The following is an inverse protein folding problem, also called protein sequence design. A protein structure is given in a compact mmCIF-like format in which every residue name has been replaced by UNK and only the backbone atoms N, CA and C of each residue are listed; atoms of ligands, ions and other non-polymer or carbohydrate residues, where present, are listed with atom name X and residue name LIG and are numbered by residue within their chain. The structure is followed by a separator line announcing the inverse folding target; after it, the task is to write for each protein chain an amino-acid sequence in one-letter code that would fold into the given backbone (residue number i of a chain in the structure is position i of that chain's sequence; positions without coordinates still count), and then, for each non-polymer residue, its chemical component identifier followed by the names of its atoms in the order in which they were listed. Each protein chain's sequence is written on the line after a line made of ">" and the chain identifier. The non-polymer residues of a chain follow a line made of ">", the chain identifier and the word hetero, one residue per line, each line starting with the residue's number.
data_IF_027113782099
#
_entry.id   IF_027113782099
#
_cell.length_a   1.000
_cell.length_b   1.000
_cell.length_c   1.000
_cell.angle_alpha   90.00
_cell.angle_beta   90.00
_cell.angle_gamma   90.00
#
_symmetry.space_group_name_H-M   'P 1'
#
loop_
_entity.id
_entity.type
_entity.pdbx_description
1 polymer ?
#
# COMPACT_ATOMS: atom_id res chain seq x y z
N UNK A 1 -12.59 8.30 8.92
CA UNK A 1 -11.66 8.49 7.60
C UNK A 1 -12.21 9.82 7.09
N UNK A 2 -11.00 10.64 6.91
CA UNK A 2 -11.10 11.85 6.12
C UNK A 2 -11.48 11.95 4.57
N UNK A 3 -12.57 13.35 4.45
CA UNK A 3 -13.00 13.08 3.25
C UNK A 3 -12.40 13.27 2.14
N UNK A 4 -10.72 14.09 2.25
CA UNK A 4 -10.07 14.03 1.43
C UNK A 4 -9.55 12.06 0.51
N UNK A 5 -9.62 11.49 2.08
CA UNK A 5 -9.13 10.37 1.45
C UNK A 5 -10.47 9.26 0.56
N UNK A 6 -12.09 9.55 1.10
CA UNK A 6 -12.90 9.27 0.51
C UNK A 6 -13.06 9.43 -0.87
N UNK A 7 -12.94 11.03 -0.96
CA UNK A 7 -12.69 11.40 -2.68
C UNK A 7 -12.03 10.61 -3.40
N UNK A 8 -10.17 10.50 -2.87
CA UNK A 8 -9.06 9.99 -3.66
C UNK A 8 -9.71 8.78 -3.91
N UNK A 9 -10.65 7.51 -2.95
CA UNK A 9 -10.74 6.44 -3.44
C UNK A 9 -12.01 6.38 -4.50
N UNK A 10 -12.83 7.54 -4.27
CA UNK A 10 -13.81 7.34 -5.25
C UNK A 10 -13.38 7.77 -6.68
N UNK A 11 -11.77 8.42 -6.57
CA UNK A 11 -11.88 8.93 -8.07
C UNK A 11 -10.80 7.75 -8.61
N UNK A 12 -10.18 6.97 -7.77
CA UNK A 12 -9.61 5.77 -8.47
C UNK A 12 -9.76 4.60 -8.54
N UNK A 13 -11.19 4.54 -8.05
CA UNK A 13 -12.32 3.45 -8.00
C UNK A 13 -13.38 3.70 -8.86
N UNK A 14 -13.69 4.44 -9.75
CA UNK A 14 -15.11 5.02 -10.18
C UNK A 14 -14.81 4.32 -11.37
N UNK A 15 -15.58 3.75 -11.62
CA UNK A 15 -16.08 3.30 -12.98
C UNK A 15 -16.26 4.51 -14.19
N UNK A 16 -16.80 5.80 -14.00
CA UNK A 16 -16.96 7.00 -14.99
C UNK A 16 -15.61 7.53 -15.16
N UNK A 17 -14.52 7.31 -14.46
CA UNK A 17 -13.23 7.46 -14.99
C UNK A 17 -12.44 6.60 -15.97
N UNK A 18 -12.12 6.64 -16.86
CA UNK A 18 -10.76 5.68 -17.75
C UNK A 18 -9.61 5.39 -17.29
N UNK A 19 -9.55 5.60 -16.09
CA UNK A 19 -8.30 5.26 -15.32
C UNK A 19 -8.32 3.69 -14.95
N UNK A 20 -7.81 3.09 -14.93
CA UNK A 20 -7.56 1.49 -14.45
C UNK A 20 -7.45 1.18 -13.72
N UNK A 21 -8.34 0.12 -13.30
CA UNK A 21 -8.20 -0.21 -11.90
C UNK A 21 -7.49 -1.31 -10.80
N UNK A 22 -7.37 -0.32 -9.83
CA UNK A 22 -6.16 -0.36 -9.08
C UNK A 22 -6.67 -1.58 -7.86
N UNK A 23 -5.29 -2.38 -7.56
CA UNK A 23 -5.32 -3.02 -6.02
C UNK A 23 -4.68 -2.25 -4.93
N UNK A 24 -5.33 -2.09 -3.99
CA UNK A 24 -4.92 -1.36 -2.97
C UNK A 24 -4.82 -1.99 -2.07
N UNK A 25 -3.19 -1.49 -1.46
CA UNK A 25 -3.00 -2.59 -0.36
C UNK A 25 -2.56 -1.25 0.89
N UNK A 26 -3.46 -1.62 1.95
CA UNK A 26 -3.39 -0.76 3.07
C UNK A 26 -2.66 -1.11 3.88
N UNK A 27 -1.03 -0.56 4.30
CA UNK A 27 -0.14 -0.73 4.60
C UNK A 27 -0.53 -0.47 6.71
N UNK A 28 -1.23 0.81 6.79
CA UNK A 28 -1.06 1.14 7.85
C UNK A 28 -2.54 2.34 8.64
N UNK A 29 -3.42 1.61 8.76
CA UNK A 29 -5.03 2.39 9.25
C UNK A 29 -4.51 3.26 10.04
N UNK A 30 -4.41 4.92 9.09
CA UNK A 30 -4.52 5.80 10.01
C UNK A 30 -6.40 6.21 10.91
N UNK A 31 -5.90 6.59 12.22
CA UNK A 31 -7.05 6.62 13.22
C UNK A 31 -7.47 8.52 12.79
N UNK A 32 -6.70 9.66 12.84
CA UNK A 32 -7.06 10.89 12.81
C UNK A 32 -6.03 11.35 11.81
N UNK A 33 -6.50 11.45 10.63
CA UNK A 33 -5.30 11.53 9.31
C UNK A 33 -5.63 13.68 8.96
N UNK A 34 -4.76 14.35 9.06
CA UNK A 34 -5.03 15.41 9.08
C UNK A 34 -4.31 15.62 7.31
N UNK A 35 -3.57 15.65 6.99
CA UNK A 35 -3.47 15.88 5.54
C UNK A 35 -2.82 14.33 4.84
N UNK A 36 -2.82 14.67 3.57
CA UNK A 36 -2.41 13.52 2.83
C UNK A 36 -1.60 13.79 1.50
N UNK A 37 -0.53 13.40 1.35
CA UNK A 37 0.04 13.27 0.05
C UNK A 37 0.11 12.41 -1.00
N UNK A 38 0.35 12.49 -1.68
CA UNK A 38 -0.08 11.34 -2.68
C UNK A 38 1.57 11.87 -3.97
N UNK A 39 2.29 10.40 -4.26
CA UNK A 39 3.47 10.53 -4.57
C UNK A 39 3.05 9.26 -5.81
N UNK A 40 3.40 9.89 -7.25
CA UNK A 40 2.96 8.76 -8.58
C UNK A 40 4.52 8.31 -8.55
N UNK A 41 5.08 6.80 -8.47
CA UNK A 41 6.00 6.25 -8.76
C UNK A 41 6.15 5.49 -10.19
N UNK A 42 7.15 4.70 -10.54
CA UNK A 42 7.16 4.38 -11.67
C UNK A 42 6.24 3.29 -12.21
N UNK A 43 5.87 3.26 -13.08
CA UNK A 43 4.79 1.86 -13.56
C UNK A 43 3.29 2.70 -13.09
N UNK A 44 3.01 4.13 -12.89
CA UNK A 44 1.77 4.98 -12.58
C UNK A 44 1.34 4.21 -10.55
N UNK A 45 2.38 3.50 -9.75
CA UNK A 45 1.82 3.03 -9.13
C UNK A 45 1.80 4.21 -7.93
N UNK A 46 0.77 4.26 -7.05
CA UNK A 46 0.11 5.33 -6.35
C UNK A 46 0.97 5.14 -4.76
N UNK A 47 1.85 6.11 -4.49
CA UNK A 47 1.27 5.80 -2.80
C UNK A 47 1.09 7.10 -2.21
N UNK A 48 0.41 6.42 -0.97
CA UNK A 48 -0.34 7.18 -0.37
C UNK A 48 0.05 7.71 1.21
N UNK A 49 1.07 8.91 1.49
CA UNK A 49 1.20 9.22 2.68
C UNK A 49 0.23 9.87 3.12
N UNK A 50 0.10 9.61 4.72
CA UNK A 50 -0.68 9.93 5.61
C UNK A 50 0.01 11.06 6.66
N UNK A 51 -0.50 12.25 7.44
CA UNK A 51 -0.11 12.99 8.64
C UNK A 51 -1.35 12.76 9.37
N UNK A 52 -0.99 12.37 10.73
CA UNK A 52 -1.53 12.17 11.45
C UNK A 52 -1.45 12.64 13.06
N UNK A 53 -2.70 13.43 13.45
CA UNK A 53 -2.44 14.41 14.75
C UNK A 53 -1.33 14.09 15.64
N UNK A 54 -1.87 13.11 16.09
CA UNK A 54 -0.90 12.86 17.36
C UNK A 54 0.59 12.42 16.89
N UNK A 55 0.82 11.81 15.67
CA UNK A 55 2.38 11.46 15.22
C UNK A 55 3.48 12.55 14.25
N UNK A 56 4.44 12.59 15.18
CA UNK A 56 5.43 14.06 14.13
C UNK A 56 5.71 12.95 12.51
N UNK A 57 5.32 13.64 11.51
CA UNK A 57 5.81 12.79 10.46
C UNK A 57 4.41 12.21 9.39
N UNK A 58 5.60 11.97 8.22
CA UNK A 58 4.26 11.46 6.91
C UNK A 58 4.56 9.89 7.10
N UNK A 59 3.49 9.22 6.90
CA UNK A 59 3.48 7.68 7.16
C UNK A 59 3.44 6.94 5.50
N UNK A 60 3.40 6.01 5.28
CA UNK A 60 3.12 5.33 4.00
C UNK A 60 1.22 4.23 4.62
N UNK A 61 0.56 4.87 4.78
CA UNK A 61 -0.89 4.90 4.73
C UNK A 61 -1.40 3.16 3.46
N UNK A 62 -1.38 3.94 2.45
CA UNK A 62 -1.57 2.57 1.08
C UNK A 62 -0.87 2.58 -0.04
N UNK A 63 -1.03 1.86 -0.64
CA UNK A 63 -0.63 2.06 -2.41
C UNK A 63 -1.49 0.95 -3.02
N UNK A 64 -1.33 1.82 -4.11
CA UNK A 64 -2.01 1.68 -5.34
C UNK A 64 -1.90 1.10 -6.38
N UNK A 65 -1.79 -0.12 -6.85
CA UNK A 65 -1.20 -0.67 -8.38
C UNK A 65 -2.16 -0.84 -9.50
N UNK A 66 -1.75 -0.53 -10.86
CA UNK A 66 -2.88 -1.04 -11.78
C UNK A 66 -2.47 -2.62 -11.61
N UNK A 67 -3.79 -2.49 -11.96
CA UNK A 67 -4.15 -4.26 -12.36
C UNK A 67 -3.09 -5.11 -13.38
N UNK A 68 -3.42 -3.77 -14.13
CA UNK A 68 -2.57 -3.87 -15.54
C UNK A 68 -1.31 -4.64 -15.48
N UNK A 69 -0.82 -3.61 -14.38
CA UNK A 69 0.87 -4.30 -14.28
C UNK A 69 1.24 -5.46 -13.86
N UNK A 70 0.07 -5.79 -13.16
CA UNK A 70 0.10 -7.39 -12.54
C UNK A 70 -0.32 -8.10 -13.80
N UNK A 71 -0.46 -8.31 -15.27
CA UNK A 71 -0.71 -8.84 -16.34
C UNK A 71 -2.51 -9.20 -16.14
N UNK A 72 -3.05 -8.81 -15.11
CA UNK A 72 -4.15 -9.10 -14.75
C UNK A 72 -5.62 -8.66 -15.53
N UNK A 73 -6.31 -9.10 -16.31
CA UNK A 73 -7.66 -8.24 -16.18
C UNK A 73 -7.98 -6.97 -15.45
N UNK A 74 -9.08 -6.17 -15.72
CA UNK A 74 -9.59 -4.98 -14.51
C UNK A 74 -10.45 -5.98 -13.64
N UNK A 75 -11.11 -7.00 -14.13
CA UNK A 75 -12.33 -7.46 -13.60
C UNK A 75 -11.59 -8.89 -12.92
N UNK A 76 -10.49 -9.12 -12.90
CA UNK A 76 -9.69 -10.16 -11.78
C UNK A 76 -10.62 -10.27 -10.94
N UNK A 77 -10.76 -11.53 -9.93
CA UNK A 77 -11.35 -12.20 -8.66
C UNK A 77 -10.07 -11.16 -7.92
N UNK A 78 -10.56 -10.79 -6.29
CA UNK A 78 -9.85 -11.01 -5.13
C UNK A 78 -8.38 -12.09 -4.90
N UNK A 79 -8.93 -13.22 -4.99
CA UNK A 79 -7.94 -14.48 -4.86
C UNK A 79 -6.88 -14.57 -6.13
N UNK A 80 -7.88 -13.98 -7.37
CA UNK A 80 -6.35 -14.19 -8.30
C UNK A 80 -5.15 -13.25 -8.45
N UNK A 81 -5.76 -11.91 -8.26
CA UNK A 81 -4.90 -10.58 -7.45
C UNK A 81 -4.21 -10.77 -6.78
N UNK A 82 -4.60 -11.51 -5.53
CA UNK A 82 -3.97 -12.06 -4.31
C UNK A 82 -2.48 -12.92 -4.71
N UNK A 83 -2.96 -13.83 -5.10
CA UNK A 83 -2.08 -14.85 -5.81
C UNK A 83 -0.97 -14.23 -6.36
N UNK A 84 -0.68 -13.32 -7.36
CA UNK A 84 0.39 -11.88 -7.59
C UNK A 84 0.90 -11.33 -6.75
N UNK A 85 -0.01 -10.24 -5.87
CA UNK A 85 0.48 -9.74 -4.89
C UNK A 85 1.36 -10.78 -3.98
N UNK A 86 1.57 -11.87 -3.05
CA UNK A 86 1.81 -13.13 -2.44
C UNK A 86 3.09 -13.49 -3.44
N UNK A 87 2.80 -13.64 -4.66
CA UNK A 87 4.06 -14.26 -5.05
C UNK A 87 4.52 -13.22 -6.76
N UNK A 88 5.47 -12.21 -6.26
CA UNK A 88 5.42 -11.51 -7.26
C UNK A 88 6.12 -11.80 -8.22
N UNK A 89 7.19 -12.94 -8.15
CA UNK A 89 7.68 -13.71 -9.45
C UNK A 89 6.73 -14.01 -10.45
N UNK A 90 5.29 -14.01 -10.19
CA UNK A 90 4.62 -14.42 -11.34
C UNK A 90 4.10 -13.17 -12.37
N UNK A 91 4.60 -11.99 -11.55
CA UNK A 91 4.65 -10.85 -12.59
C UNK A 91 5.94 -10.59 -13.36
N UNK A 92 5.54 -11.02 -14.93
CA UNK A 92 6.26 -10.98 -16.09
C UNK A 92 6.02 -9.79 -16.90
N UNK A 93 5.07 -9.19 -16.77
CA UNK A 93 4.48 -7.95 -17.65
C UNK A 93 5.31 -6.62 -16.75
N UNK A 94 5.72 -6.44 -15.74
CA UNK A 94 6.17 -5.13 -15.27
C UNK A 94 7.55 -5.59 -14.12
N UNK A 95 8.65 -5.72 -14.60
CA UNK A 95 9.67 -5.55 -13.41
C UNK A 95 9.35 -4.31 -12.78
N UNK A 96 9.10 -3.30 -12.94
CA UNK A 96 9.32 -2.12 -11.94
C UNK A 96 8.49 -2.48 -10.72
N UNK A 97 7.07 -3.11 -11.60
CA UNK A 97 6.15 -3.50 -10.19
C UNK A 97 6.59 -4.87 -9.02
N UNK A 98 6.85 -5.59 -9.96
CA UNK A 98 7.33 -6.99 -9.39
C UNK A 98 8.21 -6.60 -8.72
N UNK A 99 9.50 -5.37 -8.87
CA UNK A 99 10.58 -5.25 -7.24
C UNK A 99 10.13 -4.03 -6.83
N UNK A 100 8.97 -3.59 -6.98
CA UNK A 100 8.02 -2.62 -5.16
C UNK A 100 7.17 -3.84 -4.71
N UNK A 101 6.77 -4.68 -5.38
CA UNK A 101 5.83 -5.72 -4.21
C UNK A 101 7.32 -6.61 -3.25
N UNK A 102 8.11 -7.16 -3.95
CA UNK A 102 9.34 -7.72 -3.42
C UNK A 102 9.71 -7.07 -1.99
N UNK A 103 9.90 -5.46 -2.48
CA UNK A 103 10.19 -4.46 -1.25
C UNK A 103 8.97 -4.30 0.05
N UNK A 104 7.83 -4.84 -1.02
CA UNK A 104 6.61 -4.47 0.46
C UNK A 104 6.75 -5.64 0.87
N UNK A 105 6.40 -7.24 0.59
CA UNK A 105 6.60 -8.47 1.43
C UNK A 105 7.68 -8.04 2.22
N UNK A 106 8.88 -7.54 1.41
CA UNK A 106 10.40 -8.32 2.38
C UNK A 106 9.86 -6.92 3.74
N UNK A 107 9.30 -6.00 3.61
CA UNK A 107 8.85 -4.68 4.60
C UNK A 107 7.91 -5.11 6.08
N UNK A 108 6.65 -5.80 4.89
CA UNK A 108 5.18 -5.94 5.70
C UNK A 108 4.98 -7.54 5.65
N UNK A 109 6.33 -8.50 5.40
CA UNK A 109 5.84 -9.87 5.75
C UNK A 109 4.63 -10.51 4.56
N UNK A 110 3.49 -9.92 4.95
CA UNK A 110 2.17 -10.72 4.08
C UNK A 110 1.17 -9.52 3.57
N UNK A 111 0.78 -9.83 2.49
CA UNK A 111 -0.42 -8.85 1.55
C UNK A 111 -2.11 -10.01 2.17
N UNK A 112 -2.72 -9.93 3.29
CA UNK A 112 -3.85 -10.61 3.18
C UNK A 112 -5.14 -9.71 2.17
N UNK A 113 -6.58 -10.77 2.03
CA UNK A 113 -7.50 -10.05 1.16
C UNK A 113 -8.26 -8.94 2.25
N UNK A 114 -9.26 -8.08 1.54
CA UNK A 114 -10.07 -7.42 2.48
C UNK A 114 -11.36 -7.75 2.25
N UNK A 115 -12.86 -7.50 2.64
CA UNK A 115 -13.66 -7.86 2.12
C UNK A 115 -14.72 -6.72 1.43
N UNK A 116 -13.66 -6.14 0.37
CA UNK A 116 -13.82 -5.06 -0.54
C UNK A 116 -13.48 -5.11 -1.60
N UNK A 117 -13.90 -5.31 -2.87
CA UNK A 117 -13.41 -5.96 -4.30
C UNK A 117 -11.64 -4.86 -4.36
N UNK A 118 -10.67 -5.19 -4.95
CA UNK A 118 -9.23 -5.08 -5.37
C UNK A 118 -8.80 -4.35 -3.79
N UNK A 119 -9.59 -4.67 -2.61
CA UNK A 119 -8.57 -4.29 -1.18
C UNK A 119 -7.94 -5.16 -0.48
N UNK A 120 -6.53 -5.05 -0.33
CA UNK A 120 -5.79 -5.78 0.49
C UNK A 120 -5.23 -5.34 1.67
N UNK A 121 -4.84 -5.79 2.97
CA UNK A 121 -4.07 -5.19 3.55
C UNK A 121 -2.74 -5.82 4.14
N UNK A 122 -1.93 -5.54 4.63
CA UNK A 122 -0.28 -6.35 5.00
C UNK A 122 -0.71 -6.66 6.30
N UNK A 123 -0.22 -8.13 6.84
CA UNK A 123 -0.47 -8.60 8.04
C UNK A 123 0.18 -8.24 8.73
N UNK A 124 1.59 -7.31 8.90
CA UNK A 124 2.20 -6.42 9.71
C UNK A 124 3.29 -5.41 9.47
N UNK A 125 2.92 -4.15 10.27
CA UNK A 125 4.11 -3.51 10.22
C UNK A 125 5.03 -3.67 10.92
N UNK A 126 6.77 -4.35 10.47
CA UNK A 126 7.57 -4.51 10.79
C UNK A 126 7.78 -3.01 11.88
N UNK A 127 7.26 -2.64 12.66
CA UNK A 127 8.23 -1.24 13.62
C UNK A 127 9.56 -1.48 13.43
N UNK A 128 10.36 -0.49 12.94
CA UNK A 128 11.41 -0.38 12.96
C UNK A 128 12.00 -0.75 14.13
N UNK A 129 13.32 -1.36 14.68
CA UNK A 129 13.78 -1.36 15.80
C UNK A 129 14.62 -0.32 15.62
N UNK A 130 13.81 0.55 16.98
CA UNK A 130 14.51 1.82 17.08
C UNK A 130 15.74 0.95 17.90
N UNK A 131 16.72 0.52 17.17
CA UNK A 131 18.19 0.29 17.75
C UNK A 131 18.58 1.05 18.42
N UNK A 132 18.28 1.15 19.96
CA UNK A 132 19.02 2.19 21.13
C UNK A 132 20.35 2.19 20.57
N UNK A 133 20.82 2.49 19.79
CA UNK A 133 22.42 2.54 19.54
C UNK A 133 22.64 3.71 20.86
N UNK A 134 23.32 3.68 22.03
CA UNK A 134 23.34 4.06 23.21
C UNK A 134 23.29 3.45 23.90
N UNK A 135 24.83 3.34 25.00
CA UNK A 135 25.17 2.47 26.31
C UNK A 135 24.44 3.17 27.69
N UNK A 136 23.16 2.51 28.11
CA UNK A 136 22.84 3.25 28.87
C UNK A 136 23.73 2.68 29.88
N UNK A 137 23.88 3.99 30.79
CA UNK A 137 24.81 3.90 31.82
C UNK A 137 23.95 3.12 32.69
N UNK A 138 24.12 2.19 33.24
CA UNK A 138 24.09 1.30 34.34
C UNK A 138 24.24 1.95 35.71
N UNK A 139 22.68 2.67 36.29
CA UNK A 139 22.66 3.10 37.76
C UNK A 139 23.60 3.84 38.06
N UNK A 140 22.84 5.12 38.51
CA UNK A 140 23.70 5.65 39.76
C UNK A 140 22.12 6.57 40.09
#
# INVERSE_FOLDING_TARGET
>A
MSERLKDFYKKIHSAKNSIPEYASIIIRPGKKIIDLKIKKEVANILKILAHEEKKTGWFLHSVHIPIKNLGLEPNSKNKEILSYLTEPNRITSSKPTRAFLEDILRKYIDILPEKKKHYFKTERFKKKKEFKVGAQLKGF
#
